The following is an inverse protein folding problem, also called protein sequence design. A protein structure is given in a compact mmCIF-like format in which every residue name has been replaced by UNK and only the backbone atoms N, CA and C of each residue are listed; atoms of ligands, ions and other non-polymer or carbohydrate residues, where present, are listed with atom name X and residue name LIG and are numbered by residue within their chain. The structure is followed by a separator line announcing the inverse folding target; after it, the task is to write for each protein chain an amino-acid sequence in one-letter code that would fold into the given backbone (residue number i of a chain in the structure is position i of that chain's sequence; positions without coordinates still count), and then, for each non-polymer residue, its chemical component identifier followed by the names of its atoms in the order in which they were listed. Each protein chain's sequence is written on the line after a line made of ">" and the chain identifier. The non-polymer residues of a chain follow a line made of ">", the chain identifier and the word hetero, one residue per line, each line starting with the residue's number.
data_IF_720504632956
#
_entry.id   IF_720504632956
#
_cell.length_a   1.000
_cell.length_b   1.000
_cell.length_c   1.000
_cell.angle_alpha   90.00
_cell.angle_beta   90.00
_cell.angle_gamma   90.00
#
_symmetry.space_group_name_H-M   'P 1'
#
loop_
_entity.id
_entity.type
_entity.pdbx_description
1 polymer ?
#
# COMPACT_ATOMS: atom_id res chain seq x y z
N UNK A 1 12.69 -33.56 25.26
CA UNK A 1 11.67 -33.56 23.80
C UNK A 1 11.76 -32.64 23.26
N UNK A 2 12.60 -32.26 22.30
CA UNK A 2 12.72 -31.23 21.67
C UNK A 2 11.92 -31.51 20.28
N UNK A 3 11.20 -30.65 19.82
CA UNK A 3 10.37 -30.54 18.68
C UNK A 3 10.12 -29.31 18.24
N UNK A 4 11.28 -28.37 17.91
CA UNK A 4 10.70 -27.19 17.27
C UNK A 4 11.65 -26.96 16.11
N UNK A 5 11.35 -27.85 15.12
CA UNK A 5 11.50 -27.41 13.69
C UNK A 5 10.52 -27.76 12.45
N UNK A 6 9.75 -27.18 12.17
CA UNK A 6 8.70 -26.97 11.08
C UNK A 6 7.92 -25.77 11.05
N UNK A 7 9.19 -24.45 10.89
CA UNK A 7 8.28 -23.35 10.95
C UNK A 7 9.31 -22.39 10.07
N UNK A 8 9.90 -23.28 9.02
CA UNK A 8 11.27 -22.65 8.47
C UNK A 8 11.48 -22.16 6.51
N UNK A 9 10.24 -22.66 6.48
CA UNK A 9 10.56 -23.55 4.56
C UNK A 9 9.21 -22.14 3.85
N UNK A 10 8.29 -21.64 4.88
CA UNK A 10 7.17 -20.88 3.48
C UNK A 10 7.80 -19.34 3.58
N UNK A 11 8.30 -18.97 2.99
CA UNK A 11 8.69 -17.40 2.71
C UNK A 11 8.50 -17.35 1.63
N UNK A 12 7.79 -15.93 1.61
CA UNK A 12 7.67 -15.81 0.04
C UNK A 12 9.04 -15.13 -1.01
N UNK A 13 9.83 -15.21 -0.24
CA UNK A 13 11.49 -14.74 -0.71
C UNK A 13 12.62 -16.07 -0.91
N UNK A 14 11.87 -16.61 -0.98
CA UNK A 14 12.64 -18.38 -0.50
C UNK A 14 12.68 -19.22 -1.87
N UNK A 15 11.56 -18.85 -2.65
CA UNK A 15 10.66 -19.62 -4.39
C UNK A 15 11.19 -19.01 -5.16
N UNK A 16 11.24 -19.38 -6.45
CA UNK A 16 11.80 -18.48 -7.60
C UNK A 16 11.28 -17.15 -7.46
N UNK A 17 12.37 -16.70 -8.30
CA UNK A 17 11.97 -15.14 -7.87
C UNK A 17 10.67 -14.41 -8.46
N UNK A 18 10.25 -15.26 -9.94
CA UNK A 18 9.36 -14.88 -10.70
C UNK A 18 7.93 -16.03 -10.27
N UNK A 19 8.23 -16.52 -9.33
CA UNK A 19 6.52 -17.44 -8.61
C UNK A 19 5.22 -16.25 -8.36
N UNK A 20 4.60 -16.66 -8.56
CA UNK A 20 3.53 -15.44 -8.91
C UNK A 20 3.10 -15.15 -7.39
N UNK A 21 3.44 -15.54 -6.20
CA UNK A 21 3.29 -15.51 -4.88
C UNK A 21 4.32 -13.97 -4.57
N UNK A 22 5.90 -14.08 -4.88
CA UNK A 22 6.58 -13.69 -4.82
C UNK A 22 6.57 -12.31 -5.57
N UNK A 23 6.43 -12.10 -6.95
CA UNK A 23 5.49 -10.84 -7.44
C UNK A 23 4.58 -10.02 -7.37
N UNK A 24 3.68 -11.19 -6.61
CA UNK A 24 2.41 -10.38 -5.99
C UNK A 24 3.11 -9.81 -4.17
N UNK A 25 3.80 -10.46 -3.88
CA UNK A 25 4.25 -9.85 -2.76
C UNK A 25 5.24 -8.52 -3.08
N UNK A 26 5.81 -8.19 -3.85
CA UNK A 26 6.85 -7.24 -4.01
C UNK A 26 5.89 -5.88 -4.59
N UNK A 27 5.13 -6.55 -6.23
CA UNK A 27 3.97 -5.50 -6.02
C UNK A 27 3.40 -4.95 -4.92
N UNK A 28 2.87 -5.70 -4.07
CA UNK A 28 2.28 -4.52 -2.80
C UNK A 28 3.17 -3.90 -2.61
N UNK A 29 4.01 -4.43 -1.77
CA UNK A 29 5.13 -3.77 -1.35
C UNK A 29 5.84 -2.44 -2.09
N UNK A 30 6.08 -2.57 -3.32
CA UNK A 30 6.15 -1.26 -4.40
C UNK A 30 4.93 -0.69 -4.13
N UNK A 31 3.72 -1.11 -4.44
CA UNK A 31 2.55 -0.08 -4.93
C UNK A 31 2.67 0.93 -3.19
N UNK A 32 2.58 -0.16 -2.37
CA UNK A 32 2.24 0.85 -0.29
C UNK A 32 3.70 2.00 -0.76
N UNK A 33 5.10 1.62 -1.02
CA UNK A 33 5.90 2.40 -0.85
C UNK A 33 5.73 3.54 -1.65
N UNK A 34 5.67 3.45 -3.29
CA UNK A 34 5.20 4.87 -4.24
C UNK A 34 3.61 5.19 -3.48
N UNK A 35 3.18 4.92 -3.43
CA UNK A 35 1.51 5.00 -2.52
C UNK A 35 2.57 6.59 -1.78
N UNK A 36 3.12 5.75 -0.50
CA UNK A 36 3.28 6.35 0.66
C UNK A 36 4.25 7.91 0.29
N UNK A 37 5.02 7.33 -0.47
CA UNK A 37 6.14 8.57 -0.76
C UNK A 37 5.03 9.58 -1.88
N UNK A 38 4.38 9.23 -2.66
CA UNK A 38 3.03 10.32 -3.65
C UNK A 38 2.40 10.96 -2.43
N UNK A 39 1.77 10.39 -1.47
CA UNK A 39 1.10 10.66 -0.52
C UNK A 39 2.16 12.65 0.65
N UNK A 40 3.10 12.22 0.38
CA UNK A 40 4.16 13.05 0.86
C UNK A 40 3.72 14.58 0.11
N UNK A 41 4.00 13.97 -1.49
CA UNK A 41 4.39 15.39 -1.73
C UNK A 41 3.18 15.93 -2.52
N UNK A 42 2.05 14.96 -2.32
CA UNK A 42 0.83 15.77 -2.72
C UNK A 42 0.11 16.32 -1.55
N UNK A 43 0.82 15.79 -0.42
CA UNK A 43 0.04 16.37 1.14
C UNK A 43 -0.41 17.95 1.36
N UNK A 44 0.30 18.85 0.32
CA UNK A 44 0.15 20.16 0.25
C UNK A 44 -0.65 20.45 -0.44
N UNK A 45 -1.03 19.92 -1.38
CA UNK A 45 -1.68 19.97 -3.26
C UNK A 45 -3.08 19.62 -3.07
N UNK A 46 -4.23 20.21 -3.19
CA UNK A 46 -5.55 20.33 -3.56
C UNK A 46 -5.69 19.86 -4.60
N UNK A 47 -6.44 18.87 -5.02
CA UNK A 47 -6.56 18.21 -6.90
C UNK A 47 -8.63 18.83 -6.87
N UNK A 48 -8.42 19.46 -8.08
CA UNK A 48 -9.93 19.86 -8.72
C UNK A 48 -10.04 18.64 -9.55
N UNK A 49 -11.43 18.30 -9.38
CA UNK A 49 -12.11 17.29 -10.39
C UNK A 49 -12.97 17.78 -10.74
N UNK A 50 -13.30 17.83 -12.09
CA UNK A 50 -14.41 18.46 -12.98
C UNK A 50 -15.20 16.55 -12.58
N UNK A 51 -16.89 17.84 -12.78
CA UNK A 51 -18.33 16.73 -12.18
C UNK A 51 -18.60 16.80 -13.93
N UNK A 52 -19.03 15.27 -14.19
CA UNK A 52 -19.80 15.65 -15.57
C UNK A 52 -20.81 16.43 -15.74
N UNK A 53 -21.52 17.03 -14.36
CA UNK A 53 -22.62 17.77 -14.34
C UNK A 53 -22.50 18.76 -13.33
N UNK A 54 -23.13 20.42 -13.66
CA UNK A 54 -22.73 20.85 -12.45
C UNK A 54 -24.07 20.66 -11.10
N UNK A 55 -23.47 20.49 -9.63
CA UNK A 55 -24.67 20.62 -8.56
C UNK A 55 -25.01 22.05 -8.43
N UNK A 56 -26.68 22.24 -8.41
CA UNK A 56 -26.57 23.46 -8.28
C UNK A 56 -26.28 24.35 -6.66
N UNK A 57 -25.64 23.72 -5.78
CA UNK A 57 -25.01 23.99 -4.12
C UNK A 57 -23.32 24.12 -4.91
N UNK A 58 -22.69 23.21 -5.09
CA UNK A 58 -21.48 22.28 -4.71
C UNK A 58 -20.82 22.90 -6.04
N UNK A 59 -21.36 23.21 -6.97
CA UNK A 59 -20.70 23.83 -8.37
C UNK A 59 -20.48 22.35 -9.50
N UNK A 60 -19.37 22.65 -10.37
CA UNK A 60 -19.21 21.91 -10.95
C UNK A 60 -17.87 20.86 -10.83
N UNK A 61 -17.04 21.03 -9.33
CA UNK A 61 -15.67 20.39 -9.40
C UNK A 61 -15.45 19.77 -7.63
N UNK A 62 -14.97 18.71 -7.65
CA UNK A 62 -14.96 18.21 -6.34
C UNK A 62 -13.83 18.84 -6.27
N UNK A 63 -13.18 19.14 -4.67
CA UNK A 63 -11.79 19.46 -4.03
C UNK A 63 -11.83 18.48 -3.38
N UNK A 64 -10.01 17.53 -3.63
CA UNK A 64 -10.19 16.85 -2.77
C UNK A 64 -8.84 16.90 -2.41
N UNK A 65 -8.42 16.58 -0.94
CA UNK A 65 -6.64 16.57 -0.84
C UNK A 65 -5.75 15.41 -1.29
N UNK A 66 -5.07 15.66 -2.34
CA UNK A 66 -3.98 15.36 -3.17
C UNK A 66 -3.83 13.93 -2.70
N UNK A 67 -3.47 14.07 -1.42
CA UNK A 67 -2.82 12.81 0.00
C UNK A 67 -4.04 12.32 -0.31
N UNK A 68 -5.26 12.03 -0.07
CA UNK A 68 -6.22 11.57 0.59
C UNK A 68 -6.41 9.94 -1.02
N UNK A 69 -6.22 10.05 -2.21
CA UNK A 69 -5.94 9.11 -3.08
C UNK A 69 -4.57 8.18 -2.69
N UNK A 70 -3.56 8.96 -2.53
CA UNK A 70 -2.72 7.93 -1.99
C UNK A 70 -2.66 7.45 -1.08
N UNK A 71 -3.17 7.95 0.05
CA UNK A 71 -3.77 6.89 1.34
C UNK A 71 -4.42 5.85 0.97
N UNK A 72 -5.47 6.34 0.46
CA UNK A 72 -6.08 4.57 0.33
C UNK A 72 -5.56 3.86 -0.90
N UNK A 73 -5.02 4.05 -1.45
CA UNK A 73 -3.82 2.82 -1.70
C UNK A 73 -2.73 2.61 -1.00
N UNK A 74 -2.52 2.73 0.22
CA UNK A 74 -1.49 2.18 0.91
C UNK A 74 -2.48 1.51 1.86
N UNK A 75 -3.43 1.55 1.79
CA UNK A 75 -4.51 0.88 2.91
C UNK A 75 -4.86 -0.21 2.38
N UNK A 76 -5.23 -0.38 0.61
CA UNK A 76 -5.61 -1.40 -0.34
C UNK A 76 -4.28 -2.07 0.16
N UNK A 77 -3.18 -1.98 -0.20
CA UNK A 77 -2.10 -2.24 -0.61
C UNK A 77 -1.25 -3.50 0.56
N UNK A 78 -1.73 -2.74 2.26
CA UNK A 78 -1.36 -2.97 3.45
C UNK A 78 -2.19 -4.21 3.39
N UNK A 79 -3.57 -3.93 3.16
CA UNK A 79 -4.86 -4.95 3.74
C UNK A 79 -4.71 -6.33 3.08
N UNK A 80 -4.77 -6.09 1.35
CA UNK A 80 -4.39 -7.44 0.58
C UNK A 80 -3.26 -7.87 0.95
N UNK A 81 -2.17 -7.30 1.52
CA UNK A 81 -0.24 -7.60 2.35
C UNK A 81 -0.87 -8.53 3.02
N UNK A 82 -1.41 -7.92 4.02
CA UNK A 82 -2.12 -8.73 5.66
C UNK A 82 -2.92 -9.86 5.47
N UNK A 83 -3.80 -9.69 4.18
CA UNK A 83 -4.65 -11.27 4.30
C UNK A 83 -3.99 -12.28 3.67
N UNK A 84 -2.77 -11.66 3.01
CA UNK A 84 -2.15 -13.27 1.85
C UNK A 84 -0.89 -13.43 2.50
N UNK A 85 -0.46 -12.48 3.40
CA UNK A 85 1.28 -13.07 3.96
C UNK A 85 0.92 -12.73 5.32
N UNK A 86 0.00 -12.66 5.88
CA UNK A 86 -0.62 -12.41 7.67
C UNK A 86 0.08 -11.03 8.12
N UNK A 87 -0.57 -10.45 9.65
CA UNK A 87 -0.09 -9.41 9.87
C UNK A 87 1.25 -8.94 10.27
N UNK A 88 2.10 -9.95 10.87
CA UNK A 88 2.95 -9.71 11.27
C UNK A 88 4.40 -8.76 10.02
N UNK A 89 3.97 -10.01 8.83
CA UNK A 89 5.41 -9.82 7.66
C UNK A 89 4.79 -7.64 7.07
N UNK A 90 2.94 -7.92 7.23
CA UNK A 90 2.42 -6.49 6.90
C UNK A 90 3.39 -5.48 7.74
N UNK A 91 3.74 -5.57 9.17
CA UNK A 91 3.92 -4.33 10.07
C UNK A 91 5.03 -4.39 9.62
N UNK A 92 5.95 -5.24 9.72
CA UNK A 92 7.39 -5.00 9.10
C UNK A 92 7.50 -4.08 7.81
N UNK A 93 7.05 -4.42 6.66
CA UNK A 93 6.63 -3.94 5.87
C UNK A 93 6.56 -2.50 6.12
N UNK A 94 5.26 -2.50 6.71
CA UNK A 94 5.06 -0.96 7.15
C UNK A 94 5.79 0.00 7.92
N UNK A 95 6.60 -0.52 8.87
CA UNK A 95 7.46 0.09 9.94
C UNK A 95 8.70 0.60 8.63
N UNK A 96 9.54 -0.38 7.85
CA UNK A 96 10.50 -0.30 7.33
C UNK A 96 9.75 1.24 5.95
N UNK A 97 8.92 0.58 5.55
CA UNK A 97 8.74 1.58 4.35
C UNK A 97 7.78 3.10 5.06
N UNK A 98 7.77 3.37 6.26
CA UNK A 98 7.63 4.76 7.02
C UNK A 98 8.93 5.17 7.08
N UNK A 99 10.40 3.72 7.66
CA UNK A 99 11.64 4.62 7.99
C UNK A 99 12.50 5.32 7.06
N UNK A 100 11.67 4.39 5.61
CA UNK A 100 12.56 4.76 4.67
C UNK A 100 12.10 5.99 4.26
N UNK A 101 10.98 6.61 4.05
CA UNK A 101 9.60 7.81 3.85
C UNK A 101 10.81 8.78 4.44
N UNK A 102 10.79 8.85 5.84
CA UNK A 102 11.47 9.63 6.83
C UNK A 102 11.97 10.62 6.19
#
# INVERSE_FOLDING_TARGET
>A
MSSRTAGGQDGPFRADPLDRSAVAAVALITLFTVALATAQLTAAKVLALPLPFALPVVGPEILLPGAALAYALTFLASDCYAELYGRRATQVVVNVAFLANF
#
